data_IF_715377866997
#
_entry.id   IF_715377866997
#
_cell.length_a   1.000
_cell.length_b   1.000
_cell.length_c   1.000
_cell.angle_alpha   90.00
_cell.angle_beta   90.00
_cell.angle_gamma   90.00
#
_symmetry.space_group_name_H-M   'P 1'
#
loop_
_entity.id
_entity.type
_entity.pdbx_description
1 polymer ?
#
# COMPACT_ATOMS: atom_id res chain seq x y z
N UNK A 1 -38.45 -4.23 -0.30
CA UNK A 1 -38.13 -4.32 -2.08
C UNK A 1 -36.81 -3.67 -1.73
N UNK A 2 -36.10 -4.28 -3.32
CA UNK A 2 -35.23 -3.83 -3.94
C UNK A 2 -35.65 -3.09 -5.07
N UNK A 3 -34.74 -1.49 -5.39
CA UNK A 3 -34.58 -1.07 -6.35
C UNK A 3 -33.44 -0.84 -7.03
N UNK A 4 -33.14 -1.38 -8.24
CA UNK A 4 -31.46 -1.02 -8.95
C UNK A 4 -31.85 -0.05 -9.71
N UNK A 5 -30.94 0.84 -9.74
CA UNK A 5 -31.15 2.52 -10.84
C UNK A 5 -29.98 2.18 -11.41
N UNK A 6 -29.84 2.14 -12.75
CA UNK A 6 -28.32 2.13 -13.52
C UNK A 6 -28.68 3.33 -14.38
N UNK A 7 -27.65 4.11 -14.07
CA UNK A 7 -27.23 5.86 -14.77
C UNK A 7 -28.86 6.57 -15.78
N UNK A 8 -29.93 6.59 -14.57
CA UNK A 8 -30.93 7.58 -14.80
C UNK A 8 -30.43 9.36 -15.62
N UNK A 9 -29.22 9.38 -15.20
CA UNK A 9 -28.39 10.67 -15.95
C UNK A 9 -29.08 11.21 -17.43
N UNK A 10 -29.55 10.23 -17.91
CA UNK A 10 -30.28 11.29 -19.23
C UNK A 10 -31.23 11.98 -18.53
N UNK A 11 -31.93 12.46 -17.61
CA UNK A 11 -33.24 13.00 -17.64
C UNK A 11 -32.88 14.35 -17.53
N UNK A 12 -34.09 15.33 -17.91
CA UNK A 12 -34.69 16.34 -17.97
C UNK A 12 -34.39 17.08 -16.35
N UNK A 13 -34.85 18.35 -16.06
CA UNK A 13 -34.45 18.78 -14.71
C UNK A 13 -35.76 18.73 -14.37
N UNK A 14 -36.86 18.26 -15.12
CA UNK A 14 -38.18 18.38 -14.11
C UNK A 14 -38.01 16.90 -13.91
N UNK A 15 -38.04 15.95 -15.04
CA UNK A 15 -37.48 14.70 -14.70
C UNK A 15 -36.52 14.06 -13.47
N UNK A 16 -35.43 14.84 -13.51
CA UNK A 16 -34.43 14.39 -12.64
C UNK A 16 -35.23 15.07 -11.11
N UNK A 17 -35.93 15.97 -10.86
CA UNK A 17 -36.63 16.09 -9.28
C UNK A 17 -38.19 15.08 -9.38
N UNK A 18 -38.56 14.88 -10.14
CA UNK A 18 -39.18 13.91 -9.97
C UNK A 18 -38.77 12.57 -9.75
N UNK A 19 -37.61 11.89 -10.08
CA UNK A 19 -37.06 10.75 -9.64
C UNK A 19 -36.49 11.17 -8.46
N UNK A 20 -35.72 11.61 -7.80
CA UNK A 20 -35.33 12.21 -6.39
C UNK A 20 -36.08 12.09 -5.47
N UNK A 21 -37.65 12.92 -5.94
CA UNK A 21 -38.81 13.15 -5.20
C UNK A 21 -38.90 11.36 -4.91
N UNK A 22 -39.55 10.90 -5.85
CA UNK A 22 -39.61 9.28 -5.96
C UNK A 22 -38.73 8.26 -5.30
N UNK A 23 -37.62 8.32 -5.58
CA UNK A 23 -36.47 7.55 -4.73
C UNK A 23 -36.34 8.00 -3.24
N UNK A 24 -36.80 9.27 -2.90
CA UNK A 24 -36.48 9.33 -1.82
C UNK A 24 -37.97 8.26 -0.87
N UNK A 25 -38.84 9.10 -1.48
CA UNK A 25 -40.50 8.29 -1.49
C UNK A 25 -40.15 6.51 -1.15
N UNK A 26 -39.89 6.00 -2.19
CA UNK A 26 -39.26 4.39 -2.01
C UNK A 26 -38.50 4.15 -0.58
N UNK A 27 -37.29 5.19 -0.55
CA UNK A 27 -36.43 4.73 0.58
C UNK A 27 -37.17 4.82 1.96
N UNK A 28 -38.13 5.84 2.21
CA UNK A 28 -38.70 6.36 3.52
C UNK A 28 -39.62 5.85 3.78
N UNK A 29 -40.60 5.61 2.81
CA UNK A 29 -42.21 5.19 2.88
C UNK A 29 -42.76 3.75 3.21
N UNK A 30 -42.03 3.07 1.52
CA UNK A 30 -42.36 2.01 0.73
C UNK A 30 -41.11 0.84 1.85
N UNK A 31 -40.37 1.39 2.49
CA UNK A 31 -39.29 0.58 3.19
C UNK A 31 -38.01 -0.15 2.40
N UNK A 32 -37.90 0.19 0.85
CA UNK A 32 -37.32 -0.03 -0.06
C UNK A 32 -35.63 -0.08 -0.34
N UNK A 33 -34.82 -0.99 -0.26
CA UNK A 33 -33.57 -0.56 -0.72
C UNK A 33 -33.02 -0.27 -2.20
N UNK A 34 -32.69 1.21 -2.11
CA UNK A 34 -32.18 1.32 -3.40
C UNK A 34 -30.89 1.60 -3.84
N UNK A 35 -30.45 0.70 -4.67
CA UNK A 35 -29.01 0.58 -5.28
C UNK A 35 -28.72 1.89 -6.77
N UNK A 36 -28.08 2.67 -6.14
CA UNK A 36 -28.41 3.99 -7.41
C UNK A 36 -26.54 3.35 -7.86
N UNK A 37 -26.64 3.22 -9.76
CA UNK A 37 -25.50 3.91 -10.21
C UNK A 37 -25.26 4.74 -11.25
N UNK A 38 -24.61 5.82 -10.75
CA UNK A 38 -24.44 7.25 -11.10
C UNK A 38 -23.38 7.84 -11.72
N UNK A 39 -23.04 8.22 -12.19
CA UNK A 39 -21.87 9.37 -12.74
C UNK A 39 -22.19 10.71 -12.60
N UNK A 40 -23.42 10.95 -11.95
CA UNK A 40 -23.77 12.50 -11.85
C UNK A 40 -23.80 12.84 -10.35
N UNK A 41 -22.34 13.78 -10.27
CA UNK A 41 -21.99 13.69 -8.54
C UNK A 41 -23.46 14.77 -7.14
N UNK A 42 -24.72 15.75 -8.48
CA UNK A 42 -25.36 16.27 -7.59
C UNK A 42 -26.52 15.35 -7.40
N UNK A 43 -26.50 14.09 -8.07
CA UNK A 43 -27.84 13.00 -8.16
C UNK A 43 -27.46 12.00 -6.60
N UNK A 44 -25.86 11.65 -6.56
CA UNK A 44 -25.41 10.91 -5.40
C UNK A 44 -25.09 11.52 -4.31
N UNK A 45 -25.01 12.85 -4.23
CA UNK A 45 -24.77 13.66 -3.10
C UNK A 45 -26.48 14.27 -2.54
N UNK A 46 -27.27 14.21 -3.53
CA UNK A 46 -28.56 14.37 -2.56
C UNK A 46 -29.05 13.34 -2.42
N UNK A 47 -29.01 11.75 -3.38
CA UNK A 47 -29.75 10.47 -2.89
C UNK A 47 -28.93 9.77 -2.07
N UNK A 48 -27.77 10.09 -1.75
CA UNK A 48 -26.69 8.40 -1.28
C UNK A 48 -26.65 8.53 -0.38
N UNK A 49 -26.90 8.09 1.16
CA UNK A 49 -26.46 8.06 2.24
C UNK A 49 -25.07 7.29 2.40
N UNK A 50 -24.86 6.42 1.76
CA UNK A 50 -24.19 5.15 2.01
C UNK A 50 -23.30 5.05 0.22
N UNK A 51 -22.25 4.76 0.14
CA UNK A 51 -21.29 4.86 -1.02
C UNK A 51 -20.92 3.52 -0.86
N UNK A 52 -21.10 2.40 -1.72
CA UNK A 52 -20.01 1.40 -2.11
C UNK A 52 -19.03 1.69 -2.93
N UNK A 53 -17.89 1.30 -2.84
CA UNK A 53 -16.80 1.72 -3.10
C UNK A 53 -16.11 0.68 -4.00
N UNK A 54 -15.88 0.29 -5.40
CA UNK A 54 -15.43 -0.77 -6.03
C UNK A 54 -13.79 -0.56 -6.34
N UNK A 55 -12.81 -1.07 -5.65
CA UNK A 55 -11.51 -0.65 -5.88
C UNK A 55 -11.02 -1.38 -6.95
N UNK A 56 -10.92 -1.43 -8.28
CA UNK A 56 -10.17 -1.78 -9.60
C UNK A 56 -8.91 -2.55 -8.99
N UNK A 57 -8.16 -1.95 -8.77
CA UNK A 57 -7.08 -2.47 -8.39
C UNK A 57 -6.78 -3.42 -7.75
N UNK A 58 -7.47 -3.79 -6.98
CA UNK A 58 -7.79 -4.92 -5.95
C UNK A 58 -9.27 -5.61 -5.64
N UNK A 59 -10.04 -5.72 -6.92
CA UNK A 59 -11.05 -6.07 -6.49
C UNK A 59 -11.89 -6.08 -5.27
N UNK A 60 -11.88 -4.98 -4.44
CA UNK A 60 -12.31 -5.32 -3.28
C UNK A 60 -13.58 -3.74 -2.72
N UNK A 61 -14.69 -4.63 -2.26
CA UNK A 61 -15.97 -3.24 -2.12
C UNK A 61 -16.19 -3.07 -0.54
N UNK A 62 -15.75 -1.50 -0.84
CA UNK A 62 -15.59 -0.87 0.79
C UNK A 62 -16.44 0.08 1.08
N UNK A 63 -17.57 0.01 2.11
CA UNK A 63 -19.06 0.51 2.44
C UNK A 63 -17.98 2.21 3.08
N UNK A 64 -19.12 3.01 2.72
CA UNK A 64 -18.12 4.01 3.10
C UNK A 64 -19.99 4.87 3.70
N UNK A 65 -20.57 5.02 4.93
CA UNK A 65 -21.59 5.78 5.51
C UNK A 65 -21.72 7.43 5.78
N UNK A 66 -21.11 7.24 4.37
CA UNK A 66 -21.55 9.01 4.20
C UNK A 66 -22.18 9.57 3.15
N UNK A 67 -22.17 11.06 2.35
CA UNK A 67 -22.68 11.43 1.66
C UNK A 67 -21.26 11.57 0.46
N UNK A 68 -21.85 11.52 -0.36
CA UNK A 68 -20.51 11.83 -1.58
C UNK A 68 -19.59 12.75 -1.69
N UNK A 69 -20.12 13.41 -1.38
CA UNK A 69 -18.56 14.86 -0.95
C UNK A 69 -18.14 14.31 -0.28
N UNK A 70 -18.35 13.98 0.80
CA UNK A 70 -17.69 13.31 2.45
C UNK A 70 -16.63 12.48 1.70
N UNK A 71 -16.98 11.14 0.86
CA UNK A 71 -16.97 10.31 0.47
C UNK A 71 -15.68 10.83 -0.51
N UNK A 72 -15.83 11.56 -1.76
CA UNK A 72 -14.98 12.15 -2.31
C UNK A 72 -13.86 12.87 -1.59
N UNK A 73 -13.81 13.36 -0.75
CA UNK A 73 -13.13 14.10 0.00
C UNK A 73 -11.86 13.34 0.97
N UNK A 74 -12.64 12.71 1.35
CA UNK A 74 -11.97 11.36 2.33
C UNK A 74 -11.34 10.31 1.55
N UNK A 75 -11.81 9.87 0.77
CA UNK A 75 -10.90 9.45 -0.76
C UNK A 75 -9.88 9.68 -1.27
N UNK A 76 -10.08 10.88 -1.49
CA UNK A 76 -8.67 11.36 -2.24
C UNK A 76 -7.81 11.74 -1.06
N UNK A 77 -8.15 11.68 0.53
CA UNK A 77 -6.82 12.26 1.35
C UNK A 77 -6.33 10.65 1.25
N UNK A 78 -7.01 9.82 1.42
CA UNK A 78 -6.36 8.55 1.56
C UNK A 78 -5.55 8.00 0.62
N UNK A 79 -5.81 8.32 -0.61
CA UNK A 79 -5.25 8.11 -1.54
C UNK A 79 -3.75 8.91 -1.36
N UNK A 80 -4.06 10.50 -1.49
CA UNK A 80 -2.67 10.96 -1.28
C UNK A 80 -1.71 10.14 0.27
N UNK A 81 -2.40 9.65 1.00
CA UNK A 81 -1.61 9.54 2.36
C UNK A 81 -0.94 8.21 1.70
N UNK A 82 -1.83 6.86 1.30
CA UNK A 82 -1.08 6.11 0.16
C UNK A 82 0.17 5.85 -0.09
N UNK A 83 -0.17 7.10 -1.04
CA UNK A 83 0.79 7.24 -2.46
C UNK A 83 2.15 7.90 -1.62
N UNK A 84 2.19 8.82 -0.73
CA UNK A 84 2.97 9.44 0.33
C UNK A 84 3.90 8.23 0.55
N UNK A 85 3.08 7.28 1.27
CA UNK A 85 3.80 6.52 2.26
C UNK A 85 4.61 5.40 1.52
N UNK A 86 3.70 5.01 0.22
CA UNK A 86 4.46 3.97 -1.07
C UNK A 86 5.91 4.71 -1.81
N UNK A 87 5.74 6.04 -1.85
CA UNK A 87 6.50 7.05 -2.37
C UNK A 87 7.87 6.89 -1.25
N UNK A 88 7.62 7.18 0.26
CA UNK A 88 8.62 7.18 1.19
C UNK A 88 9.27 5.68 1.60
N UNK A 89 7.96 4.98 1.53
CA UNK A 89 8.95 2.94 1.44
C UNK A 89 9.74 2.77 0.53
N UNK A 90 9.77 3.08 -0.74
CA UNK A 90 10.51 3.48 -1.88
C UNK A 90 11.73 3.90 -2.05
N UNK A 91 12.01 5.15 -1.59
CA UNK A 91 12.97 6.42 -0.83
C UNK A 91 13.80 5.07 0.53
N UNK A 92 13.41 4.53 1.40
CA UNK A 92 13.99 4.21 2.39
C UNK A 92 14.69 2.67 1.63
N UNK A 93 13.98 1.70 1.03
CA UNK A 93 14.53 0.79 -0.02
C UNK A 93 15.64 1.01 -0.64
N UNK A 94 15.56 2.27 -1.29
CA UNK A 94 16.87 2.42 -2.28
C UNK A 94 17.74 2.83 -1.81
N UNK A 95 17.37 3.65 -0.53
CA UNK A 95 18.72 4.65 1.00
C UNK A 95 19.16 3.14 1.19
N UNK A 96 18.32 1.99 1.71
CA UNK A 96 19.24 0.95 2.34
C UNK A 96 20.24 0.26 1.73
N UNK A 97 19.64 -0.15 0.25
CA UNK A 97 20.26 -0.49 -0.85
C UNK A 97 21.98 -0.04 -1.02
N UNK A 98 21.69 1.13 -1.11
CA UNK A 98 22.89 1.97 -1.23
C UNK A 98 23.83 1.67 -0.30
N UNK A 99 23.73 2.23 0.55
CA UNK A 99 23.94 1.71 1.72
C UNK A 99 24.80 0.46 2.01
N UNK A 100 24.00 -0.44 1.33
CA UNK A 100 24.76 -2.26 2.00
C UNK A 100 25.67 -2.47 0.22
N UNK A 101 25.51 -1.61 -0.69
CA UNK A 101 26.45 -1.69 -1.66
C UNK A 101 27.72 -0.86 -1.12
N UNK A 102 27.49 0.58 -0.84
CA UNK A 102 29.05 0.97 -0.28
C UNK A 102 29.22 0.12 1.05
N UNK A 103 28.94 -0.83 1.95
CA UNK A 103 29.75 -1.36 3.40
C UNK A 103 29.92 -2.82 2.39
N UNK A 104 29.61 -3.27 1.61
CA UNK A 104 30.30 -4.04 0.77
C UNK A 104 31.42 -4.00 0.16
N UNK A 105 31.68 -2.37 -0.73
CA UNK A 105 32.70 -2.06 -1.22
C UNK A 105 33.75 -1.56 -0.49
N UNK A 106 33.35 -1.20 0.99
CA UNK A 106 34.38 -0.51 1.60
C UNK A 106 34.75 -2.27 2.34
N UNK A 107 34.49 -2.97 2.77
CA UNK A 107 34.51 -4.01 2.95
C UNK A 107 35.84 -5.04 2.33
N UNK A 108 35.45 -4.72 0.94
CA UNK A 108 36.66 -5.34 0.01
C UNK A 108 37.55 -4.76 -0.08
N UNK A 109 37.61 -3.35 -0.04
CA UNK A 109 38.42 -2.28 0.02
C UNK A 109 39.24 -2.65 1.11
N UNK A 110 39.32 -2.96 2.14
CA UNK A 110 39.40 -2.92 3.45
C UNK A 110 40.29 -4.61 3.45
N UNK A 111 39.47 -5.70 2.85
CA UNK A 111 40.25 -7.21 2.88
C UNK A 111 41.26 -6.86 1.51
N UNK A 112 41.04 -6.07 0.21
CA UNK A 112 42.71 -5.82 -0.76
C UNK A 112 43.70 -5.36 0.47
N UNK A 113 43.30 -4.38 0.92
CA UNK A 113 44.57 -3.20 1.79
C UNK A 113 45.31 -4.58 2.83
N UNK A 114 44.55 -5.20 3.57
CA UNK A 114 44.98 -6.25 4.32
C UNK A 114 46.13 -6.75 3.67
N UNK A 115 45.53 -7.90 2.73
CA UNK A 115 46.02 -9.13 1.66
C UNK A 115 47.81 -7.92 1.83
N UNK A 116 47.49 -6.85 1.43
CA UNK A 116 49.11 -5.94 0.71
C UNK A 116 49.90 -5.64 1.97
N UNK A 117 49.14 -5.24 2.96
CA UNK A 117 50.10 -4.69 4.42
C UNK A 117 50.66 -6.26 5.12
N UNK A 118 49.69 -7.53 4.83
CA UNK A 118 50.20 -8.91 5.46
C UNK A 118 51.36 -9.12 4.58
N UNK A 119 51.15 -8.90 3.26
CA UNK A 119 52.95 -9.55 2.67
C UNK A 119 53.63 -8.82 2.41
N UNK A 120 53.79 -7.31 3.31
CA UNK A 120 55.35 -6.24 3.17
C UNK A 120 55.51 -6.38 4.69
N UNK A 121 54.73 -6.75 5.53
CA UNK A 121 55.46 -6.58 7.21
C UNK A 121 55.32 -7.51 8.01
N UNK A 122 56.57 -8.89 7.57
CA UNK A 122 56.48 -10.27 8.22
C UNK A 122 56.67 -10.03 9.77
N UNK A 123 57.67 -9.06 10.19
CA UNK A 123 58.36 -9.30 10.92
C UNK A 123 58.35 -9.04 12.29
N UNK A 124 56.70 -8.03 12.49
CA UNK A 124 56.64 -7.30 14.15
C UNK A 124 55.33 -8.12 14.38
N UNK A 125 55.52 -9.33 15.76
CA UNK A 125 54.69 -10.48 15.97
C UNK A 125 54.01 -9.46 17.18
N UNK A 126 54.56 -8.90 17.74
CA UNK A 126 54.18 -8.49 19.38
C UNK A 126 53.18 -6.92 18.42
N UNK A 127 53.23 -6.41 18.05
CA UNK A 127 52.03 -5.40 17.59
C UNK A 127 50.82 -5.63 16.85
N UNK A 128 50.88 -7.23 16.49
CA UNK A 128 50.27 -8.10 15.95
C UNK A 128 49.08 -8.15 16.70
N UNK A 129 49.18 -7.95 17.86
CA UNK A 129 48.08 -8.86 19.40
C UNK A 129 47.43 -8.16 19.37
N UNK A 130 47.47 -6.50 19.85
CA UNK A 130 46.18 -5.87 20.00
C UNK A 130 45.21 -4.82 18.65
N UNK A 131 46.33 -4.79 17.61
CA UNK A 131 45.52 -4.55 16.05
C UNK A 131 44.94 -5.71 15.84
N UNK A 132 45.02 -7.51 16.18
CA UNK A 132 44.14 -8.43 15.89
C UNK A 132 42.45 -8.23 16.64
N UNK A 133 42.93 -7.93 17.83
CA UNK A 133 41.43 -7.73 18.42
C UNK A 133 41.26 -6.94 17.92
N UNK A 134 41.54 -5.11 18.01
CA UNK A 134 40.63 -4.40 17.24
C UNK A 134 39.85 -4.58 15.86
N UNK A 135 41.01 -5.40 14.97
CA UNK A 135 40.32 -5.88 13.31
C UNK A 135 39.15 -6.78 14.15
N UNK A 136 39.51 -7.94 14.63
CA UNK A 136 38.43 -8.60 15.21
C UNK A 136 37.05 -8.20 15.60
N UNK A 137 37.18 -6.82 16.39
CA UNK A 137 36.15 -6.38 16.56
C UNK A 137 35.28 -5.31 15.65
N UNK A 138 36.15 -5.04 14.77
CA UNK A 138 35.86 -4.02 13.53
C UNK A 138 34.93 -5.31 12.45
N UNK A 139 35.93 -5.95 12.00
CA UNK A 139 34.99 -7.24 11.17
C UNK A 139 33.63 -7.78 11.89
N UNK A 140 33.65 -7.87 12.97
CA UNK A 140 32.15 -8.57 13.74
C UNK A 140 31.28 -7.19 13.41
N UNK A 141 31.42 -6.41 14.01
CA UNK A 141 31.10 -4.67 13.69
C UNK A 141 30.15 -4.60 12.49
N UNK A 142 30.75 -4.65 11.63
CA UNK A 142 30.78 -4.71 10.23
C UNK A 142 29.76 -5.72 9.87
N UNK A 143 30.58 -7.11 10.13
CA UNK A 143 29.49 -7.96 9.51
C UNK A 143 27.95 -7.91 10.15
N UNK A 144 27.76 -7.52 11.48
CA UNK A 144 26.63 -7.42 12.16
C UNK A 144 26.00 -6.47 11.64
N UNK A 145 26.72 -5.06 11.17
CA UNK A 145 25.66 -4.28 10.16
C UNK A 145 25.01 -4.98 8.78
N UNK A 146 26.02 -5.17 8.46
CA UNK A 146 25.81 -6.43 6.92
C UNK A 146 24.68 -7.02 6.85
N UNK A 147 24.24 -7.45 8.38
CA UNK A 147 23.65 -8.47 8.83
C UNK A 147 22.06 -8.05 8.99
N UNK A 148 21.98 -6.54 9.25
CA UNK A 148 21.21 -6.28 9.78
C UNK A 148 20.51 -5.30 8.74
N UNK A 149 21.43 -4.39 7.98
CA UNK A 149 20.81 -4.02 6.98
C UNK A 149 20.33 -4.77 5.97
N UNK A 150 20.63 -6.09 5.02
CA UNK A 150 19.94 -7.42 4.54
C UNK A 150 19.14 -7.43 5.62
N UNK A 151 18.26 -7.53 6.36
CA UNK A 151 17.39 -8.21 7.20
C UNK A 151 16.56 -6.81 6.86
N UNK A 152 16.77 -5.32 6.80
CA UNK A 152 15.89 -4.57 6.38
C UNK A 152 14.97 -4.74 5.41
N UNK A 153 16.40 -4.74 4.26
CA UNK A 153 15.75 -5.12 3.09
C UNK A 153 14.52 -6.26 2.72
N UNK A 154 14.63 -7.44 3.08
CA UNK A 154 14.07 -8.20 3.02
C UNK A 154 11.92 -7.94 3.87
N UNK A 155 12.58 -7.29 5.24
CA UNK A 155 11.53 -7.07 6.06
C UNK A 155 10.75 -6.59 5.03
N UNK A 156 11.38 -5.17 4.40
CA UNK A 156 10.67 -3.88 3.61
C UNK A 156 9.81 -4.89 2.23
N UNK A 157 11.03 -5.86 1.60
CA UNK A 157 10.27 -6.54 0.37
C UNK A 157 8.79 -7.26 0.54
N UNK A 158 9.03 -8.38 2.02
CA UNK A 158 7.74 -9.54 2.74
C UNK A 158 6.81 -7.95 2.39
N UNK A 159 7.07 -6.66 3.20
CA UNK A 159 5.88 -5.94 3.21
C UNK A 159 5.37 -5.13 2.37
N UNK A 160 5.90 -5.21 1.28
CA UNK A 160 5.81 -4.97 -0.39
C UNK A 160 4.90 -6.05 -1.23
N UNK A 161 5.42 -7.25 -1.02
CA UNK A 161 4.90 -8.36 -1.62
C UNK A 161 3.44 -8.58 -0.46
N UNK A 162 3.14 -8.50 0.49
CA UNK A 162 2.10 -8.76 1.41
C UNK A 162 0.92 -7.39 1.07
N UNK A 163 1.70 -5.86 0.97
CA UNK A 163 0.30 -5.21 0.53
C UNK A 163 0.20 -5.42 -1.43
N UNK A 164 1.16 -6.10 -2.11
CA UNK A 164 0.46 -6.77 -3.88
C UNK A 164 -0.09 -7.50 -3.21
N UNK A 165 -0.24 -8.68 -2.50
CA UNK A 165 -1.20 -9.68 -2.71
C UNK A 165 -2.85 -9.53 -1.70
N UNK A 166 -2.86 -8.48 -0.91
CA UNK A 166 -4.21 -7.76 -0.67
C UNK A 166 -5.16 -7.12 -1.57
N UNK A 167 -3.79 -6.82 -2.77
CA UNK A 167 -4.33 -5.97 -3.88
C UNK A 167 -4.68 -7.16 -4.70
N UNK A 168 -4.63 -8.52 -4.77
CA UNK A 168 -5.44 -9.07 -5.67
C UNK A 168 -6.50 -10.51 -5.06
N UNK A 169 -6.75 -10.04 -3.95
CA UNK A 169 -7.97 -10.97 -3.44
C UNK A 169 -9.38 -10.38 -4.05
N UNK A 170 -9.97 -11.56 -4.58
CA UNK A 170 -11.46 -11.75 -5.26
C UNK A 170 -12.29 -10.97 -4.37
N UNK A 171 -13.44 -10.33 -4.63
CA UNK A 171 -14.41 -9.59 -4.57
C UNK A 171 -15.03 -11.02 -3.53
N UNK A 172 -14.93 -10.72 -2.12
CA UNK A 172 -15.55 -11.08 -0.72
C UNK A 172 -16.31 -10.67 -0.74
N UNK A 173 -18.19 -10.79 -1.24
CA UNK A 173 -19.36 -10.22 -0.57
C UNK A 173 -19.22 -10.68 1.02
N UNK A 174 -19.51 -10.64 1.79
CA UNK A 174 -19.95 -11.12 2.94
C UNK A 174 -21.34 -11.24 3.02
N UNK A 175 -21.99 -12.85 3.16
CA UNK A 175 -22.97 -13.07 2.68
C UNK A 175 -23.33 -13.87 1.78
N UNK A 176 -22.81 -13.90 0.54
CA UNK A 176 -23.30 -14.82 -0.42
C UNK A 176 -22.31 -16.13 -0.73
N UNK A 177 -22.26 -17.84 -0.61
CA UNK A 177 -22.31 -18.45 -0.82
C UNK A 177 -21.30 -19.24 -2.15
N UNK A 178 -20.39 -19.18 -1.83
CA UNK A 178 -18.97 -18.74 -3.24
C UNK A 178 -19.48 -19.67 -4.47
N UNK A 179 -20.85 -20.68 -4.37
CA UNK A 179 -20.89 -21.33 -5.89
C UNK A 179 -21.30 -20.94 -6.48
N UNK A 180 -20.76 -19.83 -7.44
CA UNK A 180 -21.17 -19.24 -8.07
C UNK A 180 -20.01 -18.47 -9.13
N UNK A 181 -20.00 -18.97 -10.10
CA UNK A 181 -19.01 -18.78 -11.58
C UNK A 181 -19.72 -17.76 -12.13
N UNK A 182 -19.29 -16.17 -11.77
CA UNK A 182 -19.82 -14.90 -12.21
C UNK A 182 -19.06 -15.15 -13.74
N UNK A 183 -20.15 -14.96 -14.49
CA UNK A 183 -19.81 -15.14 -15.97
C UNK A 183 -19.71 -13.76 -16.67
#
# INVERSE_FOLDING_TARGET
>A
ELLIVDEPSFLDDASTKWFVTRTLQASKTDNAIVLLISHKETLLDTLCDTILYINSGNQTLTTYHCGYSIFRSTHAEQVQTATKTIAGTEKKHQSAEKSLKQLQSQLKGRERNLKATTTQNADQRFIKGKNKEAKQKADRSAASKLKQTKKQIQDLEETRKQARTERVKALHIDGIPVDGNVV
#
